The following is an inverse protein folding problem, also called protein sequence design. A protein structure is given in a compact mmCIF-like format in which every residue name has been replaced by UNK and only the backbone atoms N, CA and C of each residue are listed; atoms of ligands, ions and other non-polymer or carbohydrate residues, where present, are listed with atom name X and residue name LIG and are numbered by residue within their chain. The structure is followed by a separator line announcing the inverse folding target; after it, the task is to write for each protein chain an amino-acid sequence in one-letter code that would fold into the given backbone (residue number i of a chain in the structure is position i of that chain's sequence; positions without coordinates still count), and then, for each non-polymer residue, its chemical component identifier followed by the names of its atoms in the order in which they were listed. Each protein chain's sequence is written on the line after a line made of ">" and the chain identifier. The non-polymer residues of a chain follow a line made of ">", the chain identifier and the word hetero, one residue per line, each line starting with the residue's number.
data_IF_914884644094
#
_entry.id   IF_914884644094
#
_cell.length_a   1.000
_cell.length_b   1.000
_cell.length_c   1.000
_cell.angle_alpha   90.00
_cell.angle_beta   90.00
_cell.angle_gamma   90.00
#
_symmetry.space_group_name_H-M   'P 1'
#
loop_
_entity.id
_entity.type
_entity.pdbx_description
1 polymer ?
#
# COMPACT_ATOMS: atom_id res chain seq x y z
N UNK A 1 22.93 -4.01 -21.81
CA UNK A 1 22.42 -5.33 -21.48
C UNK A 1 21.11 -5.22 -22.34
N UNK A 2 21.16 -6.60 -22.78
CA UNK A 2 20.10 -6.82 -23.77
C UNK A 2 18.71 -6.92 -22.93
N UNK A 3 17.62 -6.41 -22.80
CA UNK A 3 16.59 -6.46 -21.38
C UNK A 3 15.30 -8.09 -22.40
N UNK A 4 15.29 -8.82 -21.39
CA UNK A 4 14.51 -9.75 -21.40
C UNK A 4 13.33 -9.56 -22.01
N UNK A 5 12.67 -10.37 -23.46
CA UNK A 5 11.28 -10.35 -23.55
C UNK A 5 10.28 -10.70 -22.65
N UNK A 6 10.63 -10.92 -21.26
CA UNK A 6 9.44 -11.30 -20.10
C UNK A 6 9.15 -9.54 -19.63
N UNK A 7 10.11 -8.81 -20.14
CA UNK A 7 10.20 -7.10 -19.42
C UNK A 7 8.87 -6.70 -20.04
N UNK A 8 8.61 -6.37 -21.42
CA UNK A 8 7.77 -5.93 -21.81
C UNK A 8 6.47 -6.89 -21.03
N UNK A 9 6.16 -8.18 -21.10
CA UNK A 9 5.02 -8.75 -20.18
C UNK A 9 4.87 -8.08 -18.79
N UNK A 10 5.90 -8.11 -18.18
CA UNK A 10 5.59 -7.54 -16.83
C UNK A 10 5.03 -6.01 -17.04
N UNK A 11 5.89 -4.52 -17.79
CA UNK A 11 5.27 -3.60 -18.22
C UNK A 11 3.78 -3.59 -18.28
N UNK A 12 3.42 -4.80 -19.46
CA UNK A 12 2.22 -4.86 -19.51
C UNK A 12 0.87 -5.18 -18.59
N UNK A 13 1.45 -6.25 -18.13
CA UNK A 13 0.60 -6.30 -16.85
C UNK A 13 0.69 -5.60 -15.55
N UNK A 14 2.13 -4.97 -15.09
CA UNK A 14 2.02 -3.92 -13.98
C UNK A 14 0.80 -2.68 -14.31
N UNK A 15 1.13 -1.94 -16.14
CA UNK A 15 0.46 -1.57 -16.00
C UNK A 15 -1.42 -1.30 -16.07
N UNK A 16 -1.87 -2.40 -16.35
CA UNK A 16 -2.96 -3.35 -16.03
C UNK A 16 -3.52 -3.03 -14.75
N UNK A 17 -2.65 -3.92 -13.72
CA UNK A 17 -2.65 -3.30 -12.04
C UNK A 17 -2.37 -2.77 -11.48
N UNK A 18 -1.72 -2.37 -12.41
CA UNK A 18 -1.40 -0.36 -11.21
C UNK A 18 -2.20 0.33 -11.33
N UNK A 19 -3.06 0.31 -12.65
CA UNK A 19 -4.67 0.74 -13.10
C UNK A 19 -6.27 0.51 -12.14
N UNK A 20 -5.79 -0.82 -11.84
CA UNK A 20 -6.69 -0.72 -10.70
C UNK A 20 -6.61 -0.36 -9.31
N UNK A 21 -6.92 0.35 -9.07
CA UNK A 21 -7.27 1.44 -7.50
C UNK A 21 -7.69 0.29 -6.36
N UNK A 22 -8.60 -1.33 -6.52
CA UNK A 22 -8.85 -1.60 -6.00
C UNK A 22 -7.25 -2.61 -5.53
N UNK A 23 -6.10 -2.89 -6.39
CA UNK A 23 -5.04 -3.41 -6.06
C UNK A 23 -3.94 -2.46 -5.62
N UNK A 24 -3.87 -1.63 -6.30
CA UNK A 24 -2.37 -0.46 -5.98
C UNK A 24 -2.95 0.54 -6.12
N UNK A 25 -2.39 1.54 -5.14
CA UNK A 25 -2.41 3.01 -4.81
C UNK A 25 -1.39 3.66 -5.08
N UNK A 26 -1.68 4.73 -5.77
CA UNK A 26 -0.09 5.42 -5.84
C UNK A 26 0.97 4.92 -6.54
N UNK A 27 1.73 4.97 -5.26
CA UNK A 27 3.65 4.25 -5.43
C UNK A 27 2.92 3.32 -4.54
N UNK A 28 2.41 2.83 -3.97
CA UNK A 28 1.97 0.86 -3.55
C UNK A 28 2.04 -0.34 -4.54
N UNK A 29 2.16 -1.13 -3.76
CA UNK A 29 2.89 -2.09 -4.84
C UNK A 29 3.60 -2.42 -6.00
N UNK A 30 4.24 -3.41 -5.94
CA UNK A 30 5.58 -3.80 -6.78
C UNK A 30 5.35 -5.41 -7.75
N UNK A 31 5.95 -5.30 -8.55
CA UNK A 31 5.98 -6.37 -9.74
C UNK A 31 7.32 -6.46 -10.05
N UNK A 32 8.01 -7.70 -10.28
CA UNK A 32 9.61 -8.21 -10.57
C UNK A 32 9.38 -9.36 -11.69
N UNK A 33 10.30 -9.49 -12.67
CA UNK A 33 11.15 -10.98 -13.61
C UNK A 33 12.07 -11.24 -12.77
N UNK A 34 12.34 -12.76 -12.77
CA UNK A 34 13.43 -12.94 -12.44
C UNK A 34 14.36 -13.37 -13.86
N UNK A 35 15.08 -13.26 -14.39
CA UNK A 35 16.06 -14.05 -15.43
C UNK A 35 17.62 -14.36 -15.17
N UNK A 36 17.84 -15.37 -14.98
CA UNK A 36 19.25 -15.89 -14.71
C UNK A 36 19.15 -14.95 -13.34
N UNK A 37 20.51 -14.39 -13.13
CA UNK A 37 20.66 -14.00 -11.75
C UNK A 37 20.22 -11.98 -11.93
N UNK A 38 19.72 -11.74 -12.89
CA UNK A 38 18.78 -10.50 -12.98
C UNK A 38 17.62 -10.44 -12.65
N UNK A 39 17.37 -9.92 -11.48
CA UNK A 39 16.05 -9.54 -10.67
C UNK A 39 15.64 -8.31 -11.55
N UNK A 40 14.59 -7.80 -12.72
CA UNK A 40 13.88 -6.68 -12.82
C UNK A 40 12.40 -6.07 -11.83
N UNK A 41 12.93 -5.14 -10.93
CA UNK A 41 11.96 -4.49 -9.95
C UNK A 41 11.36 -3.98 -10.24
N UNK A 42 10.22 -3.21 -9.47
CA UNK A 42 9.89 -1.96 -9.59
C UNK A 42 10.73 -0.74 -9.16
N UNK A 43 11.01 0.32 -9.51
CA UNK A 43 12.01 1.27 -8.77
C UNK A 43 11.01 2.29 -7.84
N UNK A 44 11.68 2.78 -6.51
CA UNK A 44 11.06 3.11 -5.54
C UNK A 44 10.06 4.37 -6.05
N UNK A 45 9.23 4.95 -5.25
CA UNK A 45 8.24 6.26 -6.26
C UNK A 45 7.76 6.16 -7.20
N UNK A 46 7.94 4.28 -8.27
CA UNK A 46 7.01 5.09 -9.83
C UNK A 46 5.93 4.86 -9.62
N UNK A 47 5.06 4.76 -10.10
CA UNK A 47 3.74 3.88 -10.28
C UNK A 47 3.51 2.91 -11.51
N UNK A 48 3.27 1.56 -11.25
CA UNK A 48 2.83 0.32 -11.60
C UNK A 48 2.29 0.79 -13.29
N UNK A 49 1.16 1.79 -12.87
CA UNK A 49 0.16 2.24 -14.02
C UNK A 49 0.91 2.71 -15.07
N UNK A 50 2.03 3.38 -15.19
CA UNK A 50 2.65 4.36 -15.94
C UNK A 50 3.93 3.14 -16.89
N UNK A 51 3.70 1.48 -16.36
CA UNK A 51 4.84 0.98 -16.78
C UNK A 51 4.89 0.41 -18.37
N UNK A 52 4.12 1.31 -18.98
CA UNK A 52 3.96 0.82 -20.44
C UNK A 52 4.68 2.65 -21.27
N UNK A 53 4.19 3.44 -20.32
CA UNK A 53 4.71 4.67 -20.94
C UNK A 53 6.29 5.47 -20.06
N UNK A 54 6.82 5.06 -18.91
CA UNK A 54 7.75 5.25 -17.99
C UNK A 54 9.12 4.33 -17.96
N UNK A 55 10.30 4.38 -17.87
CA UNK A 55 10.84 3.49 -17.35
C UNK A 55 10.88 3.52 -15.85
N UNK A 56 9.90 2.43 -15.27
CA UNK A 56 10.02 2.07 -13.88
C UNK A 56 10.96 1.21 -13.54
N UNK A 57 11.30 -0.39 -14.03
CA UNK A 57 12.14 -1.14 -13.45
C UNK A 57 13.19 -1.28 -13.24
N UNK A 58 14.09 -1.44 -12.18
CA UNK A 58 15.34 -1.57 -12.15
C UNK A 58 15.95 -2.87 -12.32
N UNK A 59 17.98 -2.98 -12.64
CA UNK A 59 18.26 -4.22 -12.62
C UNK A 59 18.75 -4.45 -11.22
N UNK A 60 18.57 -5.58 -10.81
CA UNK A 60 19.36 -5.79 -9.41
C UNK A 60 20.00 -7.20 -9.72
N UNK A 61 21.06 -7.37 -8.74
CA UNK A 61 21.69 -8.85 -9.14
C UNK A 61 20.94 -9.21 -7.75
N UNK A 62 20.75 -10.66 -7.95
CA UNK A 62 19.71 -11.25 -7.27
C UNK A 62 20.42 -11.92 -6.51
N UNK A 63 21.55 -12.49 -6.66
CA UNK A 63 22.77 -13.18 -5.55
C UNK A 63 23.15 -12.39 -4.81
N UNK A 64 23.48 -10.98 -5.20
CA UNK A 64 23.93 -9.98 -3.82
C UNK A 64 22.45 -9.46 -3.10
N UNK A 65 21.36 -9.54 -3.73
CA UNK A 65 20.32 -9.22 -3.21
C UNK A 65 19.87 -10.01 -1.58
N UNK A 66 19.85 -11.55 -2.28
CA UNK A 66 19.76 -12.30 -1.39
C UNK A 66 21.40 -12.19 -0.25
N UNK A 67 22.06 -11.98 -0.70
CA UNK A 67 23.54 -12.16 0.22
C UNK A 67 23.07 -11.13 1.31
N UNK A 68 22.86 -10.28 0.92
CA UNK A 68 22.67 -8.73 1.89
C UNK A 68 21.44 -9.32 2.84
N UNK A 69 20.66 -9.67 2.27
CA UNK A 69 19.52 -9.98 3.38
C UNK A 69 19.80 -10.85 4.20
N UNK A 70 20.68 -12.39 4.42
CA UNK A 70 21.00 -13.26 5.25
C UNK A 70 22.12 -12.31 6.14
N UNK A 71 22.80 -11.14 5.61
CA UNK A 71 23.83 -10.56 6.42
C UNK A 71 22.82 -9.64 7.18
N UNK A 72 21.36 -9.18 6.91
CA UNK A 72 20.44 -8.44 7.57
C UNK A 72 20.79 -6.87 6.48
N UNK A 73 21.11 -6.37 6.13
CA UNK A 73 21.28 -5.75 4.99
C UNK A 73 20.09 -5.77 3.88
N UNK A 74 18.89 -4.53 3.91
CA UNK A 74 17.75 -4.20 3.07
C UNK A 74 18.28 -3.65 2.00
N UNK A 75 19.40 -2.75 1.65
CA UNK A 75 20.14 -2.25 0.81
C UNK A 75 20.25 -3.38 -0.83
N UNK A 76 19.31 -3.10 -1.51
CA UNK A 76 19.52 -4.14 -2.35
C UNK A 76 20.52 -3.33 -3.48
N UNK A 77 21.46 -3.79 -3.91
CA UNK A 77 22.11 -2.87 -5.07
C UNK A 77 21.75 -3.44 -6.06
N UNK A 78 21.69 -2.14 -7.06
CA UNK A 78 21.70 -2.06 -8.24
C UNK A 78 22.59 -3.38 -9.02
N UNK A 79 22.44 -3.87 -10.40
CA UNK A 79 23.11 -4.58 -11.64
C UNK A 79 24.44 -3.51 -11.48
N UNK A 80 25.53 -4.63 -11.72
CA UNK A 80 26.66 -4.43 -12.70
C UNK A 80 26.57 -3.25 -13.78
N UNK A 81 26.62 -2.31 -13.75
CA UNK A 81 26.57 -1.15 -15.15
C UNK A 81 25.12 -1.12 -15.50
N UNK A 82 24.14 -1.37 -14.72
CA UNK A 82 22.92 -0.64 -14.50
C UNK A 82 22.57 0.48 -14.82
N UNK A 83 22.70 1.72 -16.02
CA UNK A 83 22.86 2.98 -16.26
C UNK A 83 20.92 3.37 -15.48
N UNK A 84 21.20 3.58 -14.76
CA UNK A 84 19.76 4.32 -14.16
C UNK A 84 19.99 5.15 -12.93
N UNK A 85 19.25 6.00 -12.74
CA UNK A 85 19.32 6.84 -10.88
C UNK A 85 18.35 6.13 -10.48
N UNK A 86 17.35 5.41 -10.99
CA UNK A 86 16.30 4.94 -10.26
C UNK A 86 17.14 4.11 -9.27
N UNK A 87 16.05 3.87 -7.81
CA UNK A 87 16.47 3.22 -7.31
C UNK A 87 15.75 1.66 -6.94
N UNK A 88 15.80 0.47 -6.56
CA UNK A 88 14.84 -0.07 -6.19
C UNK A 88 13.81 -0.36 -5.36
N UNK A 89 13.35 -0.84 -5.78
CA UNK A 89 11.83 -0.93 -4.03
C UNK A 89 12.39 -1.04 -3.05
N UNK A 90 12.30 -0.67 -1.65
CA UNK A 90 11.96 -0.95 -0.10
C UNK A 90 12.02 -2.27 -0.33
N UNK A 91 10.79 -2.71 -0.84
CA UNK A 91 10.34 -4.22 -0.77
C UNK A 91 10.96 -5.24 -1.65
N UNK A 92 11.68 -4.77 -2.40
CA UNK A 92 13.11 -5.73 -2.94
C UNK A 92 12.70 -7.08 -2.89
N UNK A 93 13.29 -6.48 -1.19
CA UNK A 93 13.53 -8.24 -0.28
C UNK A 93 12.50 -9.12 -0.34
N UNK A 94 11.29 -9.01 -0.55
CA UNK A 94 9.95 -10.05 -0.94
C UNK A 94 10.18 -10.33 -2.01
N UNK A 95 10.65 -9.79 -3.41
CA UNK A 95 10.74 -10.36 -4.79
C UNK A 95 12.25 -11.21 -4.68
N UNK A 96 13.02 -11.10 -3.96
CA UNK A 96 14.47 -11.72 -4.07
C UNK A 96 14.12 -13.01 -3.33
N UNK A 97 13.44 -12.75 -2.15
CA UNK A 97 13.25 -14.00 -1.47
C UNK A 97 12.01 -15.38 -2.05
N UNK A 98 11.09 -14.96 -2.53
CA UNK A 98 9.91 -15.56 -3.01
C UNK A 98 10.40 -16.33 -4.45
N UNK A 99 10.45 -17.34 -4.53
CA UNK A 99 11.00 -18.59 -5.50
C UNK A 99 10.86 -18.50 -6.90
N UNK A 100 9.70 -18.10 -7.03
CA UNK A 100 8.89 -17.52 -8.42
C UNK A 100 9.77 -16.76 -9.99
N UNK A 101 9.97 -17.39 -10.63
CA UNK A 101 10.06 -16.26 -11.55
C UNK A 101 9.32 -14.65 -11.99
N UNK A 102 8.04 -14.73 -11.66
CA UNK A 102 7.02 -13.20 -11.96
C UNK A 102 6.99 -13.71 -10.31
N UNK A 103 7.26 -12.46 -9.46
CA UNK A 103 6.46 -11.71 -8.71
C UNK A 103 5.77 -10.41 -8.16
N UNK A 104 4.53 -10.37 -7.89
CA UNK A 104 3.54 -9.11 -7.77
C UNK A 104 2.85 -9.33 -6.44
N UNK A 105 3.24 -8.10 -5.89
CA UNK A 105 3.05 -7.53 -4.96
C UNK A 105 1.74 -6.21 -4.72
N UNK A 106 0.51 -6.56 -4.39
CA UNK A 106 -0.59 -5.88 -4.50
C UNK A 106 -0.90 -5.11 -3.11
N UNK A 107 -1.50 -3.40 -3.15
CA UNK A 107 -2.27 -3.56 -1.49
C UNK A 107 -3.55 -3.77 -1.93
N UNK A 108 -4.06 -4.88 -2.04
CA UNK A 108 -5.35 -5.35 -1.78
C UNK A 108 -6.47 -4.88 -0.88
N UNK A 109 -7.78 -3.91 -1.45
CA UNK A 109 -8.08 -3.21 -0.62
C UNK A 109 -9.38 -4.20 -0.10
N UNK A 110 -9.56 -5.75 -0.56
CA UNK A 110 -10.14 -7.03 -0.21
C UNK A 110 -9.06 -7.60 1.05
N UNK A 111 -7.63 -7.67 0.46
CA UNK A 111 -7.18 -8.52 1.57
C UNK A 111 -6.74 -7.61 2.57
N UNK A 112 -6.49 -6.38 2.55
CA UNK A 112 -6.02 -5.29 3.40
C UNK A 112 -7.50 -5.01 4.39
N UNK A 113 -8.72 -5.62 3.90
CA UNK A 113 -10.20 -5.57 4.80
C UNK A 113 -10.37 -6.81 5.64
N UNK A 114 -9.56 -8.08 5.37
CA UNK A 114 -9.73 -9.25 5.90
C UNK A 114 -8.34 -9.08 7.21
N UNK A 115 -7.49 -8.56 6.75
CA UNK A 115 -5.78 -8.99 7.56
C UNK A 115 -5.76 -7.86 8.63
N UNK A 116 -7.02 -6.68 8.39
CA UNK A 116 -7.39 -6.01 9.56
C UNK A 116 -8.08 -6.43 10.71
N UNK A 117 -8.80 -7.61 10.52
CA UNK A 117 -9.90 -8.20 11.26
C UNK A 117 -9.48 -9.10 12.13
N UNK A 118 -9.95 -9.24 13.61
CA UNK A 118 -9.54 -9.99 15.10
C UNK A 118 -9.98 -11.36 14.17
N UNK A 119 -8.99 -12.32 14.08
CA UNK A 119 -9.42 -13.98 14.02
C UNK A 119 -9.18 -13.71 12.15
N UNK A 120 -9.10 -13.27 11.34
CA UNK A 120 -8.84 -13.25 9.67
C UNK A 120 -7.94 -14.74 9.19
N UNK A 121 -7.68 -15.33 10.01
CA UNK A 121 -6.63 -16.50 9.79
C UNK A 121 -7.57 -17.59 9.87
N UNK A 122 -8.70 -17.63 10.11
CA UNK A 122 -9.68 -18.23 9.85
C UNK A 122 -10.24 -18.64 8.63
N UNK A 123 -11.24 -17.29 8.39
CA UNK A 123 -12.13 -16.88 7.34
C UNK A 123 -11.20 -16.97 6.07
N UNK A 124 -9.99 -16.72 6.08
CA UNK A 124 -8.46 -16.52 4.87
C UNK A 124 -8.49 -17.94 4.48
N UNK A 125 -7.90 -18.96 5.94
CA UNK A 125 -7.94 -20.79 5.22
C UNK A 125 -8.86 -21.11 4.78
N UNK A 126 -10.48 -20.81 5.56
CA UNK A 126 -11.25 -21.45 5.14
C UNK A 126 -11.73 -20.75 3.12
N UNK A 127 -11.80 -19.57 2.80
CA UNK A 127 -11.75 -19.09 1.63
C UNK A 127 -10.11 -19.28 0.67
N UNK A 128 -9.38 -19.56 0.90
CA UNK A 128 -7.83 -19.89 0.24
C UNK A 128 -7.85 -21.24 0.32
N UNK A 129 -8.70 -22.15 0.68
CA UNK A 129 -8.53 -23.63 0.27
C UNK A 129 -8.01 -24.29 -0.62
N UNK A 130 -7.44 -25.27 -0.70
CA UNK A 130 -6.34 -25.31 -2.12
C UNK A 130 -5.64 -24.83 -2.86
N UNK A 131 -4.95 -23.60 -2.40
CA UNK A 131 -3.99 -22.77 -2.92
C UNK A 131 -2.88 -22.92 -1.90
N UNK A 132 -1.50 -23.08 -2.61
CA UNK A 132 -0.38 -22.71 -1.84
C UNK A 132 -0.15 -21.72 -0.96
N UNK A 133 -0.57 -21.50 0.18
CA UNK A 133 -0.59 -20.12 0.74
C UNK A 133 -0.39 -20.06 2.53
N UNK A 134 0.16 -18.58 2.76
CA UNK A 134 0.28 -18.30 4.24
C UNK A 134 -0.41 -16.93 4.46
N UNK A 135 -0.43 -16.91 5.82
CA UNK A 135 -0.54 -16.11 6.18
C UNK A 135 0.60 -15.22 7.52
N UNK A 136 0.86 -14.00 7.04
CA UNK A 136 1.95 -13.19 8.07
C UNK A 136 1.69 -12.67 9.13
N UNK A 137 0.98 -12.16 10.40
CA UNK A 137 1.02 -10.78 11.16
C UNK A 137 1.70 -9.97 10.75
N UNK A 138 1.20 -8.80 11.46
CA UNK A 138 1.75 -7.55 10.80
C UNK A 138 3.62 -7.57 11.15
N UNK A 139 4.22 -7.54 10.32
CA UNK A 139 5.58 -7.37 10.03
C UNK A 139 5.80 -5.58 9.51
N UNK A 140 6.63 -4.95 10.27
CA UNK A 140 7.26 -3.79 9.17
C UNK A 140 7.42 -3.83 8.15
N UNK A 141 7.18 -3.22 7.34
CA UNK A 141 7.88 -2.97 5.62
C UNK A 141 9.65 -2.93 6.18
N UNK A 142 10.43 -3.93 5.21
CA UNK A 142 11.72 -3.98 4.71
C UNK A 142 12.22 -5.00 5.60
N UNK A 143 13.52 -5.13 5.99
CA UNK A 143 14.34 -6.38 6.88
C UNK A 143 12.65 -7.11 8.23
N UNK A 144 12.31 -6.49 8.59
CA UNK A 144 11.58 -7.56 9.81
C UNK A 144 10.07 -8.15 8.80
N UNK A 145 9.41 -7.70 8.09
CA UNK A 145 8.68 -8.61 6.75
C UNK A 145 9.62 -9.55 5.95
N UNK A 146 11.20 -9.08 5.75
CA UNK A 146 11.83 -10.16 4.77
C UNK A 146 12.39 -11.23 5.59
N UNK A 147 12.44 -11.70 6.54
CA UNK A 147 12.37 -12.04 7.64
C UNK A 147 11.52 -13.51 8.15
N UNK A 148 10.44 -12.70 7.69
CA UNK A 148 9.46 -13.37 8.08
C UNK A 148 8.67 -14.32 7.02
N UNK A 149 9.16 -14.00 5.99
CA UNK A 149 8.83 -14.39 4.43
C UNK A 149 9.48 -15.17 4.30
N UNK A 150 11.14 -14.86 4.70
CA UNK A 150 11.85 -16.01 4.08
C UNK A 150 11.92 -17.22 5.00
N UNK A 151 11.72 -17.40 6.31
CA UNK A 151 10.85 -18.61 7.45
C UNK A 151 9.84 -18.78 6.74
N UNK A 152 8.50 -18.13 6.74
CA UNK A 152 7.39 -18.61 5.85
C UNK A 152 7.57 -19.55 4.76
N UNK A 153 8.35 -19.54 3.72
CA UNK A 153 8.99 -19.78 2.43
C UNK A 153 10.08 -21.01 2.49
N UNK A 154 10.45 -20.84 3.52
CA UNK A 154 11.95 -22.30 3.76
C UNK A 154 11.68 -23.81 3.72
N UNK A 155 10.21 -24.15 4.23
CA UNK A 155 10.27 -25.70 4.06
C UNK A 155 8.67 -26.17 2.98
N UNK A 156 8.20 -25.07 2.80
CA UNK A 156 6.44 -25.26 2.39
C UNK A 156 6.87 -24.55 0.64
N UNK A 157 5.82 -24.86 -0.35
CA UNK A 157 5.92 -24.21 -1.48
C UNK A 157 5.08 -23.52 -1.08
N UNK A 158 5.08 -22.11 -1.50
CA UNK A 158 4.40 -20.70 -0.91
C UNK A 158 4.13 -19.86 -2.28
N UNK A 159 2.79 -20.08 -2.88
CA UNK A 159 2.58 -19.25 -3.88
C UNK A 159 2.03 -17.93 -3.47
N UNK A 160 1.05 -17.42 -2.51
CA UNK A 160 0.44 -16.47 -1.95
C UNK A 160 0.80 -16.61 -0.82
N UNK A 161 1.03 -14.74 -0.38
CA UNK A 161 1.61 -14.24 0.92
C UNK A 161 0.40 -13.28 0.83
N UNK A 162 -0.32 -13.79 2.20
CA UNK A 162 -1.48 -12.81 3.12
C UNK A 162 -0.62 -12.28 4.12
N UNK A 163 -0.24 -10.44 3.76
CA UNK A 163 0.57 -9.80 4.36
C UNK A 163 -0.68 -9.07 5.65
N UNK A 164 -0.57 -8.96 7.05
CA UNK A 164 -0.84 -8.72 8.05
C UNK A 164 -0.93 -7.41 7.89
N UNK A 165 -2.68 -6.65 7.66
CA UNK A 165 -2.32 -4.93 7.47
C UNK A 165 -1.71 -4.24 6.52
N UNK A 166 -1.70 -4.93 5.46
CA UNK A 166 -0.46 -4.83 4.82
C UNK A 166 -1.13 -4.78 3.30
N UNK A 167 -1.43 -5.95 2.58
CA UNK A 167 -1.85 -6.79 1.01
C UNK A 167 -1.12 -8.69 1.02
N UNK A 168 -0.73 -8.58 -0.01
CA UNK A 168 -0.84 -9.56 -1.17
C UNK A 168 0.24 -9.62 -1.34
N UNK A 169 1.05 -10.75 -1.72
CA UNK A 169 1.92 -11.06 -2.39
C UNK A 169 1.87 -12.32 -3.14
N UNK A 170 2.11 -12.67 -4.47
CA UNK A 170 1.48 -13.68 -5.24
C UNK A 170 3.08 -14.21 -6.13
N UNK A 171 3.70 -14.90 -6.35
CA UNK A 171 4.94 -15.87 -6.85
C UNK A 171 3.67 -16.69 -7.98
N UNK A 172 3.81 -16.50 -9.45
CA UNK A 172 3.89 -17.65 -10.56
C UNK A 172 4.74 -17.69 -11.36
N UNK A 173 4.95 -18.69 -12.59
CA UNK A 173 5.49 -19.03 -13.68
C UNK A 173 5.72 -17.97 -14.58
N UNK A 174 4.74 -17.27 -14.71
CA UNK A 174 4.53 -16.12 -15.81
C UNK A 174 3.67 -14.99 -15.71
N UNK A 175 3.80 -13.98 -15.75
CA UNK A 175 3.17 -12.52 -15.80
C UNK A 175 1.19 -13.19 -15.83
N UNK A 176 0.90 -13.80 -16.67
CA UNK A 176 0.00 -14.03 -16.81
C UNK A 176 -0.83 -14.83 -16.06
N UNK A 177 -0.13 -15.77 -15.19
CA UNK A 177 -0.37 -16.72 -14.13
C UNK A 177 -0.59 -16.01 -12.50
N UNK A 178 0.41 -15.06 -12.61
CA UNK A 178 0.32 -14.38 -11.12
C UNK A 178 -0.75 -13.22 -11.33
N UNK A 179 -1.05 -13.14 -12.44
CA UNK A 179 -2.50 -11.83 -12.27
C UNK A 179 -3.86 -13.03 -12.14
N UNK A 180 -3.74 -13.83 -12.81
CA UNK A 180 -4.98 -15.14 -12.65
C UNK A 180 -4.60 -15.71 -10.73
N UNK A 181 -3.49 -15.43 -10.81
CA UNK A 181 -3.96 -16.27 -9.31
C UNK A 181 -4.23 -14.99 -8.36
N UNK A 182 -3.54 -13.61 -8.59
CA UNK A 182 -4.44 -12.31 -7.84
C UNK A 182 -5.65 -12.59 -7.97
N UNK A 183 -6.30 -13.01 -9.36
CA UNK A 183 -7.48 -12.27 -9.74
C UNK A 183 -8.54 -13.30 -8.75
N UNK A 184 -7.93 -14.57 -9.12
CA UNK A 184 -8.61 -15.96 -7.79
C UNK A 184 -8.97 -15.87 -6.38
N UNK A 185 -7.56 -15.23 -5.99
CA UNK A 185 -7.77 -14.67 -4.50
C UNK A 185 -8.37 -13.23 -4.23
N UNK A 186 -8.63 -12.80 -5.07
CA UNK A 186 -9.46 -11.31 -5.46
C UNK A 186 -11.06 -11.82 -5.09
N UNK A 187 -11.37 -13.04 -5.91
CA UNK A 187 -12.67 -13.28 -6.32
C UNK A 187 -12.80 -14.24 -4.67
N UNK A 188 -11.98 -14.78 -4.40
CA UNK A 188 -12.41 -15.74 -3.10
C UNK A 188 -12.40 -14.71 -1.58
N UNK A 189 -11.77 -13.95 -1.76
CA UNK A 189 -11.81 -12.13 -0.76
C UNK A 189 -12.97 -11.53 -0.85
N UNK A 190 -13.73 -11.45 -1.83
CA UNK A 190 -14.53 -10.41 -2.40
C UNK A 190 -15.54 -10.19 -1.25
N UNK A 191 -15.12 -8.85 -1.01
CA UNK A 191 -16.12 -8.27 -0.03
C UNK A 191 -17.03 -7.13 -0.53
N UNK A 192 -18.25 -6.94 -0.25
CA UNK A 192 -19.20 -6.23 -1.08
C UNK A 192 -18.84 -4.62 0.06
N UNK A 193 -19.20 -3.73 -0.89
CA UNK A 193 -19.19 -2.66 -0.34
C UNK A 193 -20.49 -1.91 0.32
N UNK A 194 -20.12 -1.23 1.44
CA UNK A 194 -21.30 -1.18 2.14
C UNK A 194 -21.97 0.69 1.24
N UNK A 195 -22.95 1.23 1.10
CA UNK A 195 -23.08 2.40 0.92
C UNK A 195 -23.29 3.36 1.98
N UNK A 196 -23.01 4.51 1.19
CA UNK A 196 -22.54 5.72 2.53
C UNK A 196 -23.58 6.71 2.12
N UNK A 197 -24.22 7.37 2.74
CA UNK A 197 -24.77 8.73 2.13
C UNK A 197 -24.03 10.07 1.46
N UNK A 198 -24.70 10.32 1.31
CA UNK A 198 -24.15 11.42 -0.64
C UNK A 198 -23.51 12.41 0.69
N UNK A 199 -22.43 13.32 0.18
CA UNK A 199 -21.84 14.10 1.00
C UNK A 199 -22.46 15.55 0.95
N UNK A 200 -22.34 16.46 2.07
CA UNK A 200 -22.99 17.51 1.51
C UNK A 200 -21.46 18.89 1.05
N UNK A 201 -21.74 18.79 -0.30
CA UNK A 201 -20.75 19.45 -1.19
C UNK A 201 -20.24 20.76 -0.95
N UNK A 202 -21.42 21.66 -0.68
CA UNK A 202 -21.78 22.56 -0.53
C UNK A 202 -21.33 23.21 0.96
N UNK A 203 -21.67 22.92 1.79
CA UNK A 203 -21.22 22.89 3.27
C UNK A 203 -19.11 22.33 3.51
N UNK A 204 -18.71 21.66 2.48
CA UNK A 204 -17.27 21.25 2.40
C UNK A 204 -17.02 22.83 1.90
N UNK A 205 -17.58 23.14 0.29
CA UNK A 205 -17.07 24.26 -0.23
C UNK A 205 -16.86 24.92 0.98
N UNK A 206 -18.09 25.54 1.61
CA UNK A 206 -17.44 26.51 3.34
C UNK A 206 -16.56 26.04 3.93
N UNK A 207 -16.27 25.07 4.30
CA UNK A 207 -15.80 24.66 4.87
C UNK A 207 -14.34 25.30 4.06
N UNK A 208 -13.93 24.83 3.31
CA UNK A 208 -12.56 24.72 2.43
C UNK A 208 -12.59 26.57 2.41
N UNK A 209 -13.23 27.49 2.22
CA UNK A 209 -13.26 28.62 1.81
C UNK A 209 -11.89 28.87 2.63
N UNK A 210 -11.40 30.15 2.14
CA UNK A 210 -10.06 30.84 2.90
C UNK A 210 -9.31 29.96 3.65
N UNK A 211 -9.11 28.53 3.38
CA UNK A 211 -8.44 27.66 3.59
C UNK A 211 -7.32 27.07 2.95
N UNK A 212 -6.26 25.93 3.33
CA UNK A 212 -5.36 25.15 2.66
C UNK A 212 -5.78 23.95 2.23
N UNK A 213 -7.04 23.96 2.20
CA UNK A 213 -7.86 22.51 2.00
C UNK A 213 -8.83 22.63 0.96
N UNK A 214 -9.34 21.56 0.07
CA UNK A 214 -10.39 21.46 -1.18
C UNK A 214 -10.97 20.09 -0.85
N UNK A 215 -12.05 20.14 -1.53
CA UNK A 215 -12.57 18.65 -2.07
C UNK A 215 -11.22 17.61 -2.54
N UNK A 216 -11.44 16.21 -1.87
CA UNK A 216 -10.51 15.46 -2.78
C UNK A 216 -11.23 15.26 -3.82
N UNK A 217 -10.58 14.75 -5.38
CA UNK A 217 -10.48 14.50 -6.66
C UNK A 217 -11.58 13.45 -6.98
N UNK A 218 -11.31 12.67 -5.84
CA UNK A 218 -12.34 11.04 -5.93
C UNK A 218 -13.85 11.02 -5.10
N UNK A 219 -14.92 11.50 -5.61
CA UNK A 219 -16.24 11.81 -4.68
C UNK A 219 -16.17 10.23 -3.33
N UNK A 220 -15.81 9.07 -3.63
CA UNK A 220 -15.41 7.77 -2.40
C UNK A 220 -15.19 8.26 -1.31
N UNK A 221 -13.92 9.21 -1.68
CA UNK A 221 -13.46 9.89 -0.31
C UNK A 221 -13.87 10.41 0.83
N UNK A 222 -15.57 10.89 0.50
CA UNK A 222 -16.58 11.21 1.20
C UNK A 222 -17.14 9.86 2.04
N UNK A 223 -17.21 9.27 1.94
CA UNK A 223 -17.86 7.62 2.36
C UNK A 223 -17.03 7.25 3.52
N UNK A 224 -15.91 7.51 3.80
CA UNK A 224 -15.41 8.30 5.15
C UNK A 224 -16.13 8.44 5.95
N UNK A 225 -16.43 9.41 5.82
CA UNK A 225 -17.05 10.41 6.91
C UNK A 225 -18.68 10.69 7.01
N UNK A 226 -18.99 10.49 5.97
CA UNK A 226 -20.78 10.56 5.68
C UNK A 226 -21.55 9.10 6.26
N UNK A 227 -20.81 7.92 6.60
CA UNK A 227 -21.28 6.69 6.87
C UNK A 227 -20.46 7.26 8.53
N UNK A 228 -21.09 6.57 9.61
CA UNK A 228 -20.89 6.74 10.99
C UNK A 228 -20.20 5.37 11.21
N UNK A 229 -19.75 4.30 10.74
CA UNK A 229 -18.84 2.85 10.96
C UNK A 229 -17.97 2.91 10.41
N UNK A 230 -18.16 3.43 8.71
CA UNK A 230 -16.14 3.92 8.47
C UNK A 230 -15.70 4.82 9.19
N UNK A 231 -16.68 5.90 9.63
CA UNK A 231 -15.89 7.09 10.47
C UNK A 231 -15.15 6.69 11.70
N UNK A 232 -16.10 5.54 12.14
CA UNK A 232 -15.33 5.29 13.93
C UNK A 232 -14.26 4.81 13.13
N UNK A 233 -14.15 3.38 12.19
CA UNK A 233 -13.17 2.70 11.80
C UNK A 233 -11.82 3.75 11.19
N UNK A 234 -12.06 4.44 10.60
CA UNK A 234 -10.76 5.61 10.30
C UNK A 234 -10.63 6.47 11.20
N UNK A 235 -11.15 6.44 11.74
CA UNK A 235 -10.73 7.06 13.23
C UNK A 235 -10.09 6.45 14.65
N UNK A 236 -10.65 5.51 14.69
CA UNK A 236 -9.54 4.41 15.91
C UNK A 236 -8.36 3.93 15.45
N UNK A 237 -7.80 4.27 14.68
CA UNK A 237 -6.28 3.92 14.49
C UNK A 237 -5.92 3.95 12.91
N UNK A 238 -4.58 3.67 12.75
CA UNK A 238 -4.10 3.08 11.46
C UNK A 238 -4.71 1.85 10.89
N UNK A 239 -4.72 1.69 9.81
CA UNK A 239 -5.35 1.13 9.39
C UNK A 239 -3.85 -0.28 8.47
N UNK A 240 -2.90 0.23 8.42
CA UNK A 240 -1.97 -0.55 7.18
C UNK A 240 -0.81 0.77 6.91
N UNK A 241 0.39 0.20 6.51
CA UNK A 241 1.84 0.99 6.48
C UNK A 241 1.37 2.52 5.73
N UNK A 242 0.77 2.34 4.32
CA UNK A 242 0.50 3.60 3.39
C UNK A 242 -0.66 4.26 3.57
N UNK A 243 -1.62 4.05 4.45
CA UNK A 243 -2.06 4.83 5.26
C UNK A 243 -1.36 5.75 5.86
N UNK A 244 -0.64 5.39 6.88
CA UNK A 244 0.57 6.33 8.09
C UNK A 244 1.31 7.14 7.17
N UNK A 245 1.88 6.47 6.15
CA UNK A 245 3.02 7.29 5.34
C UNK A 245 2.77 8.10 4.61
N UNK A 246 1.05 7.81 3.87
CA UNK A 246 0.48 9.50 2.95
C UNK A 246 -0.73 10.45 3.55
N UNK A 247 -1.39 9.49 4.46
CA UNK A 247 -2.57 10.42 5.44
C UNK A 247 -1.83 11.19 6.86
N UNK A 248 -1.11 10.55 7.41
CA UNK A 248 -0.84 10.28 8.68
C UNK A 248 -1.41 9.41 9.56
N UNK A 249 -0.76 9.13 11.19
CA UNK A 249 -1.81 8.38 11.63
C UNK A 249 -3.03 9.31 11.95
N UNK A 250 -4.19 7.89 11.97
CA UNK A 250 -5.59 8.46 12.26
C UNK A 250 -6.45 9.53 12.36
N UNK A 251 -6.81 9.76 10.87
CA UNK A 251 -7.49 10.75 10.21
C UNK A 251 -8.43 11.53 11.27
N UNK A 252 -7.69 13.63 11.70
CA UNK A 252 -8.78 13.79 12.71
C UNK A 252 -10.00 14.38 12.48
N UNK A 253 -10.69 14.76 13.35
CA UNK A 253 -11.94 15.05 12.65
C UNK A 253 -12.22 16.18 13.06
N UNK A 254 -13.58 16.91 12.05
CA UNK A 254 -13.90 18.63 12.17
C UNK A 254 -15.13 18.68 12.67
N UNK A 255 -15.65 18.39 13.98
CA UNK A 255 -16.75 18.44 14.25
C UNK A 255 -17.92 19.69 13.70
N UNK A 256 -18.83 19.74 13.65
CA UNK A 256 -19.93 20.61 13.22
C UNK A 256 -20.87 21.56 14.13
N UNK A 257 -20.42 21.52 15.07
CA UNK A 257 -20.17 22.54 16.12
C UNK A 257 -19.06 23.12 16.88
N UNK A 258 -18.02 22.33 15.94
CA UNK A 258 -16.75 22.94 16.89
C UNK A 258 -16.20 24.67 16.04
N UNK A 259 -15.54 25.23 17.15
CA UNK A 259 -15.30 26.93 16.80
C UNK A 259 -14.58 26.61 16.16
N UNK A 260 -12.88 25.37 16.28
CA UNK A 260 -12.09 25.59 15.02
C UNK A 260 -12.46 25.89 14.02
N UNK A 261 -11.03 25.98 12.72
CA UNK A 261 -11.30 26.17 11.41
C UNK A 261 -10.58 24.91 11.40
N UNK A 262 -10.68 24.40 10.10
CA UNK A 262 -9.71 23.35 9.73
C UNK A 262 -8.43 24.02 9.57
N UNK A 263 -7.89 24.84 9.30
CA UNK A 263 -6.88 25.90 9.72
C UNK A 263 -6.33 25.50 11.27
N UNK A 264 -6.91 25.17 11.66
CA UNK A 264 -6.02 25.00 13.58
C UNK A 264 -5.83 23.71 13.80
N UNK A 265 -6.36 22.55 13.11
CA UNK A 265 -6.17 21.48 12.96
C UNK A 265 -4.57 21.31 12.51
N UNK A 266 -3.89 20.68 13.75
CA UNK A 266 -2.26 20.18 13.90
C UNK A 266 -2.38 18.73 13.72
N UNK A 267 -1.65 18.14 12.98
CA UNK A 267 -1.23 16.56 12.86
C UNK A 267 -0.60 16.57 13.98
N UNK A 268 0.06 14.52 14.54
CA UNK A 268 0.20 14.93 15.53
C UNK A 268 2.21 15.01 15.59
N UNK A 269 2.37 15.08 14.92
CA UNK A 269 3.32 15.61 14.87
C UNK A 269 3.61 17.46 15.66
N UNK A 270 2.74 18.00 15.06
CA UNK A 270 2.63 19.68 15.29
C UNK A 270 2.70 20.34 14.58
N UNK A 271 3.38 20.01 13.89
CA UNK A 271 4.40 20.69 12.71
C UNK A 271 3.68 20.76 11.50
N UNK A 272 2.83 20.48 10.94
CA UNK A 272 1.99 20.63 9.75
C UNK A 272 0.22 20.57 10.12
N UNK A 273 -0.55 21.32 9.02
CA UNK A 273 -1.72 20.25 8.95
C UNK A 273 -2.19 19.39 8.64
N UNK A 274 -3.15 18.64 9.15
CA UNK A 274 -3.31 17.19 8.46
C UNK A 274 -3.39 16.97 6.94
N UNK A 275 -3.02 15.75 6.74
CA UNK A 275 -2.97 15.66 4.88
C UNK A 275 -4.55 15.44 4.76
N UNK A 276 -5.52 15.19 5.50
CA UNK A 276 -6.83 15.07 5.18
C UNK A 276 -8.16 15.20 6.53
N UNK A 277 -8.98 15.76 6.38
CA UNK A 277 -9.90 16.04 7.97
C UNK A 277 -11.39 15.52 7.21
N UNK A 278 -11.87 14.54 8.11
CA UNK A 278 -12.96 14.15 7.90
C UNK A 278 -13.96 14.82 8.95
N UNK A 279 -15.04 15.20 8.35
CA UNK A 279 -16.51 16.39 8.58
C UNK A 279 -17.70 15.30 9.11
N UNK A 280 -17.88 14.84 10.31
CA UNK A 280 -18.76 13.63 10.46
C UNK A 280 -20.09 14.46 9.48
N UNK A 281 -20.71 12.98 9.23
CA UNK A 281 -21.72 13.62 8.30
C UNK A 281 -21.77 14.26 7.19
N UNK A 282 -20.57 14.85 6.77
CA UNK A 282 -21.20 15.85 5.49
C UNK A 282 -20.03 15.39 4.32
N UNK A 283 -18.62 15.17 5.04
CA UNK A 283 -17.61 14.45 4.20
C UNK A 283 -16.29 14.78 4.49
N UNK A 284 -15.25 14.55 3.42
CA UNK A 284 -14.27 14.74 3.83
C UNK A 284 -13.46 16.15 3.14
N UNK A 285 -12.28 16.47 3.35
CA UNK A 285 -11.53 17.49 2.51
C UNK A 285 -10.37 17.08 3.21
N UNK A 286 -9.57 17.55 1.91
CA UNK A 286 -8.03 17.02 1.69
C UNK A 286 -7.12 18.37 1.57
N UNK A 287 -5.64 18.54 1.66
CA UNK A 287 -5.41 19.66 1.53
C UNK A 287 -5.02 20.30 0.22
N UNK A 288 -5.13 21.49 -0.54
CA UNK A 288 -4.56 21.72 -1.74
C UNK A 288 -3.36 21.56 -2.17
N UNK A 289 -2.24 21.03 -1.46
CA UNK A 289 -0.91 20.88 -1.67
C UNK A 289 -0.85 19.07 -1.50
N UNK A 290 -1.63 18.26 -1.33
CA UNK A 290 -1.74 16.80 -1.27
C UNK A 290 -1.01 16.37 -2.43
N UNK A 291 -0.39 15.03 -2.44
CA UNK A 291 0.46 14.43 -3.16
C UNK A 291 -0.85 13.43 -4.10
N UNK A 292 -0.42 13.45 -5.62
CA UNK A 292 -1.09 12.12 -5.84
C UNK A 292 -1.60 11.28 -4.99
N UNK A 293 -0.58 10.61 -4.58
CA UNK A 293 -0.34 9.50 -3.60
C UNK A 293 -1.56 9.73 -2.40
N UNK A 294 -1.44 10.82 -1.86
CA UNK A 294 -2.42 11.09 -0.62
C UNK A 294 -3.97 11.13 -1.35
N UNK A 295 -3.88 11.43 -2.25
CA UNK A 295 -5.54 11.35 -2.97
C UNK A 295 -5.73 10.11 -3.35
N UNK A 296 -4.68 8.87 -3.70
CA UNK A 296 -5.03 8.01 -3.74
C UNK A 296 -5.15 7.14 -2.64
N UNK A 297 -4.34 7.37 -1.87
CA UNK A 297 -4.45 6.65 -0.49
C UNK A 297 -5.82 7.06 0.32
N UNK A 298 -5.98 8.52 0.52
CA UNK A 298 -7.82 8.41 0.94
C UNK A 298 -8.79 7.60 0.10
N UNK A 299 -8.80 7.84 -1.04
CA UNK A 299 -9.80 6.83 -1.85
C UNK A 299 -9.61 5.44 -0.89
N UNK A 300 -7.98 4.59 -1.19
CA UNK A 300 -8.11 3.87 -0.46
C UNK A 300 -8.43 3.19 1.24
N UNK A 301 -8.44 4.45 1.77
CA UNK A 301 -9.30 3.96 2.80
C UNK A 301 -10.77 4.30 2.87
N UNK A 302 -11.32 4.91 1.89
CA UNK A 302 -12.77 4.77 1.83
C UNK A 302 -13.34 3.31 1.24
N UNK A 303 -12.59 2.96 0.55
CA UNK A 303 -12.77 1.28 -0.01
C UNK A 303 -12.37 0.34 0.89
N UNK A 304 -11.65 0.77 1.85
CA UNK A 304 -11.27 -0.57 2.84
C UNK A 304 -12.48 -0.44 4.19
N UNK A 305 -12.74 0.86 4.38
CA UNK A 305 -13.77 0.95 5.59
C UNK A 305 -15.21 0.55 4.54
N UNK A 306 -15.63 1.13 3.58
CA UNK A 306 -16.68 0.58 3.49
C UNK A 306 -16.68 -1.06 3.15
N UNK A 307 -16.03 -1.61 3.14
CA UNK A 307 -16.00 -3.10 3.30
C UNK A 307 -15.96 -4.48 4.82
N UNK A 308 -15.41 -3.23 5.35
CA UNK A 308 -15.39 -3.91 6.71
C UNK A 308 -16.62 -3.97 7.92
N UNK A 309 -16.69 -5.55 8.07
CA UNK A 309 -18.48 -5.90 8.77
C UNK A 309 -18.58 -4.98 10.28
N UNK A 310 -19.97 -4.37 10.10
CA UNK A 310 -20.58 -3.54 11.53
C UNK A 310 -20.06 -4.00 12.68
N UNK A 311 -19.62 -5.13 12.80
CA UNK A 311 -19.13 -6.08 14.24
C UNK A 311 -18.26 -6.01 14.20
N UNK A 312 -16.91 -6.16 12.80
CA UNK A 312 -15.39 -6.18 12.85
C UNK A 312 -15.00 -5.77 14.16
N UNK A 313 -14.11 -6.44 14.86
CA UNK A 313 -12.85 -6.39 15.63
C UNK A 313 -11.57 -5.47 14.75
N UNK A 314 -11.39 -4.76 14.49
CA UNK A 314 -10.50 -4.01 14.61
C UNK A 314 -9.03 -4.40 14.79
N UNK A 315 -7.54 -4.91 13.85
CA UNK A 315 -6.87 -4.62 14.63
C UNK A 315 -5.65 -3.46 13.70
N UNK A 316 -5.76 -2.70 14.33
CA UNK A 316 -5.36 -1.25 14.21
C UNK A 316 -3.40 -1.24 14.48
N UNK A 317 -3.06 -0.87 13.90
CA UNK A 317 -1.77 -0.70 14.21
C UNK A 317 -0.99 0.33 15.32
N UNK A 318 -0.51 -0.11 16.07
CA UNK A 318 0.27 0.62 17.29
C UNK A 318 0.48 2.11 17.19
N UNK A 319 0.89 2.71 18.06
CA UNK A 319 1.85 4.16 17.80
C UNK A 319 3.38 3.76 17.64
N UNK A 320 3.85 2.44 18.27
CA UNK A 320 5.07 2.11 18.10
C UNK A 320 5.42 2.08 16.32
N UNK A 321 4.54 1.39 15.60
CA UNK A 321 4.74 0.98 14.17
C UNK A 321 4.45 2.43 13.73
N UNK A 322 3.28 3.72 13.85
CA UNK A 322 3.19 4.69 13.15
C UNK A 322 4.56 5.62 13.41
N UNK A 323 4.64 5.30 14.51
CA UNK A 323 6.06 6.41 14.84
C UNK A 323 7.48 5.64 13.88
N UNK A 324 7.39 4.16 13.86
CA UNK A 324 8.81 3.47 13.10
C UNK A 324 8.33 3.66 11.74
N UNK A 325 6.93 4.21 11.27
CA UNK A 325 6.90 4.33 9.84
C UNK A 325 7.62 5.10 9.21
N UNK A 326 6.74 6.98 9.97
CA UNK A 326 7.09 7.64 9.68
C UNK A 326 8.37 7.97 9.47
N UNK A 327 9.54 7.61 10.91
CA UNK A 327 11.15 7.97 10.70
C UNK A 327 11.75 7.41 9.93
N UNK A 328 11.35 6.43 9.86
CA UNK A 328 12.05 5.48 8.31
C UNK A 328 11.76 5.99 6.76
N UNK A 329 10.35 6.42 6.81
CA UNK A 329 9.97 7.08 5.22
C UNK A 329 10.82 8.30 5.20
N UNK A 330 10.83 9.13 6.44
CA UNK A 330 12.06 10.48 6.66
C UNK A 330 13.30 10.08 6.40
N UNK A 331 14.24 9.24 6.97
CA UNK A 331 15.08 8.41 6.92
C UNK A 331 15.77 7.84 5.19
N UNK A 332 14.27 7.36 4.72
CA UNK A 332 14.86 7.31 3.21
C UNK A 332 14.78 8.73 2.72
N UNK A 333 13.42 9.46 2.53
CA UNK A 333 13.83 10.97 2.01
C UNK A 333 15.07 11.25 2.68
N UNK A 334 15.80 11.43 3.77
CA UNK A 334 16.92 12.11 3.52
C UNK A 334 18.04 11.21 2.86
N UNK A 335 18.48 10.15 2.56
CA UNK A 335 19.03 9.37 1.91
C UNK A 335 18.90 9.26 0.28
N UNK A 336 17.71 10.00 0.26
CA UNK A 336 17.55 10.34 -1.40
C UNK A 336 17.94 11.50 -1.40
N UNK A 337 18.06 12.68 -0.78
CA UNK A 337 18.49 14.02 -0.65
C UNK A 337 20.10 14.25 -1.04
N UNK A 338 20.88 13.06 -0.03
CA UNK A 338 22.24 13.03 0.23
C UNK A 338 23.15 12.28 -1.31
N UNK A 339 22.06 11.57 -1.30
CA UNK A 339 23.11 10.67 -2.45
C UNK A 339 22.49 11.47 -4.25
N UNK A 340 21.86 12.43 -4.49
CA UNK A 340 21.55 13.76 -5.26
C UNK A 340 22.95 14.38 -5.31
N UNK A 341 23.72 14.55 -4.44
CA UNK A 341 24.91 15.18 -4.43
C UNK A 341 26.02 14.70 -4.60
#
# INVERSE_FOLDING_TARGET
>A
MQQPAQLDDLRDMSARVGRNMRLVQGAGGNSSVKNGDMLWVKASGTWLADAMDKDVFVPVSLTAARAALEQGDERVPLAPDAKTTLRASIETSLHALMPHPVVLHVHSVNTIAWAVQNGAADELARRLEGLAWRYLDYCHPGLPLAQAVSAAIANDSVDVLILGNHGLVVGAATCRAAEALVTDVEQRLALPPRGAPSANEAALRAICAATDYRLPVDPRCHDIATDASNLAIATGGSLYPDHVVFLGPALPTLGTGDKRHVSDLKSTDGLRPPVAVLVPGIGSVIRKDASAGAEAMLTCLALVTCRLPLNARIHYLTEQNEHALLNWNAEHYRQQLTANR
#
